data_IF_674069044263
#
_entry.id   IF_674069044263
#
_cell.length_a   1.000
_cell.length_b   1.000
_cell.length_c   1.000
_cell.angle_alpha   90.00
_cell.angle_beta   90.00
_cell.angle_gamma   90.00
#
_symmetry.space_group_name_H-M   'P 1'
#
loop_
_entity.id
_entity.type
_entity.pdbx_description
1 polymer ?
#
# COMPACT_ATOMS: atom_id res chain seq x y z
N UNK A 1 -7.36 6.82 -6.42
CA UNK A 1 -6.85 7.01 -5.37
C UNK A 1 -7.63 6.81 -4.31
N UNK A 2 -7.85 5.74 -3.53
CA UNK A 2 -8.75 5.19 -2.44
C UNK A 2 -9.09 6.61 -1.49
N UNK A 3 -10.61 6.23 -1.76
CA UNK A 3 -11.09 8.02 -1.10
C UNK A 3 -10.99 8.29 0.39
N UNK A 4 -10.83 6.77 1.38
CA UNK A 4 -10.38 6.68 2.66
C UNK A 4 -9.40 7.26 3.12
N UNK A 5 -8.26 7.44 2.55
CA UNK A 5 -6.91 7.58 2.52
C UNK A 5 -6.91 9.04 2.23
N UNK A 6 -7.67 9.63 0.80
CA UNK A 6 -7.35 10.81 0.64
C UNK A 6 -8.37 11.39 1.96
N UNK A 7 -9.61 11.57 2.39
CA UNK A 7 -9.86 12.35 3.37
C UNK A 7 -9.41 12.11 4.49
N UNK A 8 -8.16 11.09 4.98
CA UNK A 8 -7.91 11.22 6.03
C UNK A 8 -6.34 11.98 5.82
N UNK A 9 -5.84 12.21 4.90
CA UNK A 9 -5.42 13.03 4.63
C UNK A 9 -5.91 14.83 4.44
N UNK A 10 -7.04 14.75 3.63
CA UNK A 10 -7.44 16.21 3.97
C UNK A 10 -8.20 16.43 5.09
N UNK A 11 -8.37 15.58 6.37
CA UNK A 11 -8.37 15.53 7.36
C UNK A 11 -7.31 16.44 8.58
N UNK A 12 -5.74 16.27 7.65
CA UNK A 12 -4.39 16.75 8.78
C UNK A 12 -4.30 18.43 7.69
N UNK A 13 -5.27 18.59 6.89
CA UNK A 13 -4.85 19.66 5.84
C UNK A 13 -3.85 19.68 4.77
N UNK A 14 -3.40 18.36 4.28
CA UNK A 14 -2.40 18.04 3.22
C UNK A 14 -3.13 18.80 1.82
N UNK A 15 -2.37 19.45 1.46
CA UNK A 15 -2.64 19.60 -0.40
C UNK A 15 -2.20 18.07 -0.94
N UNK A 16 -3.61 17.58 -1.90
CA UNK A 16 -3.19 17.24 -2.75
C UNK A 16 -3.37 16.79 -3.84
N UNK A 17 -2.38 16.66 -4.45
CA UNK A 17 -1.76 16.51 -5.91
C UNK A 17 -2.22 15.51 -6.70
N UNK A 18 -2.86 15.45 -7.62
CA UNK A 18 -3.40 14.09 -8.54
C UNK A 18 -2.24 13.90 -9.83
N UNK A 19 -1.89 12.70 -10.01
CA UNK A 19 -1.01 12.27 -10.89
C UNK A 19 -1.84 11.82 -12.08
N UNK A 20 -1.53 11.91 -12.97
CA UNK A 20 -2.29 11.15 -14.36
C UNK A 20 -1.98 9.79 -14.32
N UNK A 21 -3.15 8.75 -14.89
CA UNK A 21 -2.39 7.11 -14.68
C UNK A 21 -2.53 6.77 -15.91
N UNK A 22 -1.41 6.80 -16.23
CA UNK A 22 -1.22 5.52 -17.71
C UNK A 22 -1.76 3.92 -17.93
N UNK A 23 -1.76 3.13 -18.22
CA UNK A 23 -2.33 1.70 -18.30
C UNK A 23 -1.63 1.07 -17.82
N UNK A 24 -0.41 1.10 -17.58
CA UNK A 24 0.45 0.17 -16.92
C UNK A 24 1.10 0.77 -15.38
N UNK A 25 0.21 2.02 -14.80
CA UNK A 25 0.46 2.64 -13.63
C UNK A 25 0.91 4.37 -13.94
N UNK A 26 1.28 4.63 -12.72
CA UNK A 26 1.04 6.33 -12.45
C UNK A 26 2.26 7.26 -13.45
N UNK A 27 1.77 7.61 -14.32
CA UNK A 27 2.55 8.69 -15.00
C UNK A 27 3.91 9.29 -14.64
N UNK A 28 4.87 8.62 -15.20
CA UNK A 28 6.53 9.20 -14.65
C UNK A 28 6.89 10.37 -14.45
N UNK A 29 6.61 11.28 -15.63
CA UNK A 29 6.91 12.22 -16.11
C UNK A 29 6.22 13.73 -15.07
N UNK A 30 4.43 13.40 -15.63
CA UNK A 30 3.85 14.26 -14.60
C UNK A 30 4.13 13.60 -13.17
N UNK A 31 4.85 13.05 -12.38
CA UNK A 31 5.23 12.71 -10.83
C UNK A 31 6.39 13.71 -11.30
N UNK A 32 7.39 13.75 -11.78
CA UNK A 32 8.91 14.58 -11.74
C UNK A 32 8.55 15.71 -12.08
N UNK A 33 7.86 16.41 -12.47
CA UNK A 33 7.11 17.53 -12.69
C UNK A 33 6.59 18.44 -11.49
N UNK A 34 5.59 17.46 -10.89
CA UNK A 34 5.14 18.00 -9.70
C UNK A 34 5.62 17.46 -8.43
N UNK A 35 7.12 16.83 -8.33
CA UNK A 35 7.99 16.66 -7.22
C UNK A 35 9.09 18.39 -7.86
N UNK A 36 9.23 18.41 -8.93
CA UNK A 36 9.68 20.05 -9.04
C UNK A 36 9.18 21.15 -8.71
N UNK A 37 7.95 21.26 -9.14
CA UNK A 37 6.91 22.35 -9.01
C UNK A 37 6.57 22.92 -7.81
N UNK A 38 6.22 21.88 -6.83
CA UNK A 38 5.82 21.28 -5.61
C UNK A 38 6.27 21.47 -4.48
N UNK A 39 6.13 22.69 -3.54
CA UNK A 39 7.24 22.76 -2.39
C UNK A 39 6.59 21.94 -1.32
N UNK A 40 7.31 21.76 -0.63
CA UNK A 40 7.43 20.39 0.59
C UNK A 40 6.52 19.47 0.68
N UNK A 41 6.87 18.47 -0.51
CA UNK A 41 5.77 17.31 -0.79
C UNK A 41 6.09 16.27 0.54
N UNK A 42 5.72 15.92 0.99
CA UNK A 42 5.46 15.02 2.42
C UNK A 42 5.70 13.84 1.91
N UNK A 43 4.69 13.07 0.92
CA UNK A 43 5.08 11.61 0.44
C UNK A 43 4.16 11.39 -0.55
N UNK A 44 4.66 10.60 -1.31
CA UNK A 44 3.87 9.80 -2.27
C UNK A 44 3.15 8.49 -2.41
N UNK A 45 1.55 8.77 -2.41
CA UNK A 45 0.32 7.91 -1.85
C UNK A 45 0.49 6.98 -3.15
N UNK A 46 0.69 6.11 -3.33
CA UNK A 46 0.50 4.58 -4.54
C UNK A 46 -0.45 3.85 -4.25
N UNK A 47 -0.90 2.80 -5.24
CA UNK A 47 -1.93 1.72 -5.12
C UNK A 47 -1.20 0.28 -5.56
N UNK A 48 -0.18 0.51 -6.16
CA UNK A 48 0.60 -0.22 -7.24
C UNK A 48 0.48 -1.47 -7.73
N UNK A 49 -0.88 -2.33 -7.05
CA UNK A 49 -1.59 -3.55 -7.42
C UNK A 49 -3.14 -3.66 -7.69
N UNK A 50 -3.82 -3.33 -8.94
CA UNK A 50 -5.02 -3.41 -9.00
C UNK A 50 -5.74 -2.00 -8.49
N UNK A 51 -5.06 -1.32 -8.77
CA UNK A 51 -5.22 0.64 -8.43
C UNK A 51 -6.88 0.55 -8.31
N UNK A 52 -7.39 1.01 -6.84
CA UNK A 52 -8.90 1.44 -6.70
C UNK A 52 -8.75 3.29 -7.09
N UNK A 53 -9.54 3.14 -7.99
CA UNK A 53 -10.73 2.66 -8.88
C UNK A 53 -10.49 2.07 -9.85
N UNK A 54 -8.98 2.26 -10.56
CA UNK A 54 -9.01 1.63 -12.03
C UNK A 54 -8.47 0.54 -12.03
N UNK A 55 -8.52 -0.15 -11.70
CA UNK A 55 -7.90 -2.04 -11.88
C UNK A 55 -6.76 -1.49 -11.65
N UNK A 56 -5.91 -0.89 -12.43
CA UNK A 56 -4.26 -0.46 -12.90
C UNK A 56 -3.44 -1.34 -12.18
N UNK A 57 -2.19 -2.49 -12.64
CA UNK A 57 -1.31 -2.42 -11.57
C UNK A 57 -0.12 -2.05 -12.39
N UNK A 58 1.08 -1.46 -11.61
CA UNK A 58 1.66 -0.40 -11.90
C UNK A 58 2.94 -1.30 -12.23
N UNK A 59 3.86 -1.49 -13.38
CA UNK A 59 4.32 -2.18 -14.14
C UNK A 59 5.93 -2.05 -13.66
N UNK A 60 6.55 -3.24 -13.20
CA UNK A 60 8.34 -3.10 -12.47
C UNK A 60 8.77 -2.00 -12.83
N UNK A 61 8.94 -1.65 -13.98
CA UNK A 61 9.97 -0.50 -14.45
C UNK A 61 9.37 0.53 -13.37
N UNK A 62 8.07 1.16 -13.84
CA UNK A 62 7.43 2.49 -12.93
C UNK A 62 7.46 1.96 -11.29
N UNK A 63 7.39 1.32 -11.19
CA UNK A 63 7.74 1.24 -9.38
C UNK A 63 9.38 1.33 -8.73
N UNK A 64 10.42 0.98 -9.93
CA UNK A 64 12.01 1.37 -10.01
C UNK A 64 11.97 3.04 -10.14
N UNK A 65 11.03 3.30 -11.12
CA UNK A 65 11.33 4.69 -11.53
C UNK A 65 10.80 5.60 -10.57
N UNK A 66 9.50 5.13 -10.04
CA UNK A 66 9.15 5.85 -9.07
C UNK A 66 9.94 6.25 -7.75
N UNK A 67 10.54 5.39 -7.41
CA UNK A 67 11.60 4.63 -6.01
C UNK A 67 13.25 5.59 -6.51
N UNK A 68 13.22 5.71 -7.50
CA UNK A 68 14.19 6.50 -8.05
C UNK A 68 13.98 7.93 -7.72
N UNK A 69 12.85 8.26 -8.38
CA UNK A 69 12.19 10.17 -8.09
C UNK A 69 12.00 10.05 -6.88
N UNK A 70 11.13 9.52 -6.25
CA UNK A 70 11.24 9.51 -4.44
C UNK A 70 12.46 10.04 -3.63
N UNK A 71 13.36 9.11 -4.33
CA UNK A 71 14.75 9.42 -3.43
C UNK A 71 15.70 10.18 -3.75
N UNK A 72 16.04 11.04 -5.33
CA UNK A 72 16.20 12.27 -5.69
C UNK A 72 15.57 13.13 -5.23
N UNK A 73 14.39 12.94 -4.74
CA UNK A 73 13.45 14.05 -4.12
C UNK A 73 13.31 13.81 -2.62
N UNK A 74 14.28 13.47 -2.13
CA UNK A 74 13.91 12.87 -0.53
C UNK A 74 12.51 12.86 0.14
N UNK A 75 11.72 12.04 -0.98
CA UNK A 75 10.37 11.99 -0.25
C UNK A 75 10.21 10.67 -0.05
N UNK A 76 9.11 10.27 0.92
CA UNK A 76 8.84 9.05 1.18
C UNK A 76 8.00 8.38 0.29
N UNK A 77 7.78 7.14 0.51
CA UNK A 77 6.65 6.66 -0.53
C UNK A 77 5.86 5.41 0.48
N UNK A 78 4.32 6.03 0.32
CA UNK A 78 3.28 5.44 1.10
C UNK A 78 2.47 4.20 0.39
N UNK A 79 3.78 3.34 -0.06
CA UNK A 79 2.91 1.77 -0.69
C UNK A 79 1.67 1.24 -0.12
N UNK A 80 0.29 1.16 -0.21
CA UNK A 80 -0.98 0.43 0.06
C UNK A 80 -1.26 -0.21 -0.99
N UNK A 81 -1.13 -1.88 -0.81
CA UNK A 81 -1.28 -2.82 -1.21
C UNK A 81 -1.94 -4.16 -0.71
N UNK A 82 -3.28 -3.50 -0.37
CA UNK A 82 -4.41 -4.44 -0.29
C UNK A 82 -5.00 -5.31 -0.77
N UNK A 83 -4.17 -5.25 -2.28
CA UNK A 83 -5.05 -6.39 -3.01
C UNK A 83 -3.68 -7.53 -3.37
N UNK A 84 -2.39 -7.13 -3.41
CA UNK A 84 -1.73 -7.85 -4.26
C UNK A 84 -1.63 -9.12 -4.15
N UNK A 85 -2.10 -9.96 -3.29
CA UNK A 85 -1.75 -11.26 -2.86
C UNK A 85 -3.26 -12.21 -3.56
N UNK A 86 -3.81 -11.51 -4.53
CA UNK A 86 -5.26 -11.68 -4.97
C UNK A 86 -5.01 -11.53 -6.56
N UNK A 87 -3.94 -11.44 -6.96
CA UNK A 87 -3.63 -11.70 -8.29
C UNK A 87 -4.33 -12.84 -8.85
N UNK A 88 -4.76 -12.85 -10.37
CA UNK A 88 -5.54 -13.91 -10.98
C UNK A 88 -5.11 -13.84 -12.58
N UNK A 89 -4.12 -13.58 -12.54
CA UNK A 89 -3.54 -13.96 -13.97
C UNK A 89 -1.30 -13.24 -13.68
N UNK A 90 -0.51 -14.00 -14.08
CA UNK A 90 0.20 -14.03 -14.37
C UNK A 90 1.12 -13.95 -12.91
N UNK A 91 2.73 -13.29 -12.73
CA UNK A 91 3.82 -13.81 -11.82
C UNK A 91 3.03 -12.59 -10.53
N UNK A 92 3.31 -12.30 -9.37
CA UNK A 92 3.03 -11.43 -8.78
C UNK A 92 4.52 -10.30 -9.00
N UNK A 93 4.17 -9.36 -8.82
CA UNK A 93 4.73 -8.27 -9.04
C UNK A 93 5.79 -7.77 -7.79
N UNK A 94 7.43 -7.41 -7.36
CA UNK A 94 7.75 -7.53 -6.05
C UNK A 94 7.12 -5.72 -5.57
N UNK A 95 7.21 -5.59 -4.59
CA UNK A 95 6.35 -4.51 -3.72
C UNK A 95 7.68 -3.41 -3.90
N UNK A 96 7.34 -2.41 -4.12
CA UNK A 96 8.13 -1.05 -3.96
C UNK A 96 9.14 -1.46 -3.25
N UNK A 97 8.52 -1.66 -1.76
CA UNK A 97 9.08 -1.94 -0.38
C UNK A 97 10.00 -2.61 -0.20
N UNK A 98 9.98 -4.34 -1.51
CA UNK A 98 11.17 -5.39 -1.73
C UNK A 98 12.37 -4.77 -1.69
N UNK A 99 12.70 -3.47 -2.75
CA UNK A 99 13.61 -3.27 -3.36
C UNK A 99 14.07 -1.40 -2.32
N UNK A 100 13.40 -1.32 -1.50
CA UNK A 100 13.51 -0.58 -0.47
C UNK A 100 14.98 -0.31 0.36
N UNK A 101 16.31 0.01 -0.49
CA UNK A 101 17.58 0.33 0.45
C UNK A 101 17.52 1.43 1.07
N UNK A 102 17.04 2.40 1.36
CA UNK A 102 17.78 3.70 1.80
C UNK A 102 16.24 3.76 2.68
N UNK A 103 15.08 2.88 2.97
CA UNK A 103 14.17 3.66 4.36
C UNK A 103 13.34 4.41 3.96
N UNK A 104 12.82 4.68 2.83
CA UNK A 104 11.75 5.70 2.41
C UNK A 104 10.62 4.98 2.03
N UNK A 105 10.39 3.93 2.09
CA UNK A 105 9.07 3.57 1.80
C UNK A 105 8.09 2.72 3.14
N UNK A 106 7.17 3.47 3.37
CA UNK A 106 6.05 2.69 4.32
C UNK A 106 4.88 1.75 3.40
N UNK A 107 5.56 0.31 3.30
CA UNK A 107 4.41 -0.88 2.73
C UNK A 107 3.19 -0.67 3.89
N UNK A 108 2.16 -0.81 3.07
CA UNK A 108 0.81 -0.94 4.23
C UNK A 108 -0.01 -1.92 3.41
N UNK A 109 -0.43 -3.25 4.43
CA UNK A 109 -1.01 -4.25 4.31
C UNK A 109 -2.27 -4.63 4.97
N UNK A 110 -3.50 -5.58 4.07
CA UNK A 110 -4.48 -5.54 4.89
C UNK A 110 -5.23 -6.90 4.72
N UNK A 111 -5.73 -7.53 6.21
CA UNK A 111 -5.88 -8.68 5.99
C UNK A 111 -7.28 -9.07 5.89
N UNK A 112 -7.95 -7.64 5.21
CA UNK A 112 -9.69 -7.30 5.07
C UNK A 112 -9.84 -8.26 4.19
N UNK A 113 -9.00 -8.50 3.01
CA UNK A 113 -9.31 -9.01 1.38
C UNK A 113 -8.80 -10.48 1.30
N UNK A 114 -7.92 -10.70 1.93
CA UNK A 114 -7.00 -11.82 2.20
C UNK A 114 -7.82 -12.90 3.23
N UNK A 115 -8.50 -12.37 4.59
CA UNK A 115 -9.00 -13.26 5.21
C UNK A 115 -10.69 -12.56 5.67
N UNK A 116 -10.84 -11.48 5.93
CA UNK A 116 -11.96 -10.86 6.00
C UNK A 116 -12.33 -9.50 6.53
N UNK A 117 -12.97 -8.59 5.69
CA UNK A 117 -13.11 -7.27 6.16
C UNK A 117 -13.55 -6.56 7.90
N UNK A 118 -14.27 -7.96 8.32
CA UNK A 118 -14.54 -7.58 9.97
C UNK A 118 -13.63 -7.56 10.56
N UNK A 119 -12.34 -8.76 10.57
CA UNK A 119 -11.77 -8.55 10.92
C UNK A 119 -10.95 -6.94 11.35
N UNK A 120 -10.66 -5.92 11.09
CA UNK A 120 -10.56 -4.78 11.21
C UNK A 120 -8.50 -4.79 11.66
N UNK A 121 -7.71 -5.55 10.64
CA UNK A 121 -6.52 -6.17 10.89
C UNK A 121 -5.63 -5.47 9.81
N UNK A 122 -4.93 -4.33 9.94
CA UNK A 122 -4.20 -4.17 9.14
C UNK A 122 -2.45 -4.72 9.70
N UNK A 123 -1.86 -3.61 9.17
CA UNK A 123 -0.09 -3.76 9.37
C UNK A 123 0.82 -2.92 8.51
N UNK A 124 2.12 -2.62 9.01
CA UNK A 124 3.07 -1.32 8.33
C UNK A 124 3.97 -1.67 8.77
N UNK A 125 4.76 -1.51 7.13
CA UNK A 125 6.50 -2.22 7.50
C UNK A 125 7.14 -0.83 6.83
N UNK A 126 8.19 -0.30 7.81
CA UNK A 126 8.86 0.21 7.27
C UNK A 126 9.70 1.00 8.41
N UNK A 127 10.28 2.26 8.21
CA UNK A 127 11.75 3.35 8.89
C UNK A 127 11.48 2.81 10.23
N UNK A 128 12.13 2.57 11.07
CA UNK A 128 11.69 2.03 12.69
C UNK A 128 11.43 3.76 13.24
N UNK A 129 12.00 4.97 12.84
CA UNK A 129 11.62 6.38 13.07
C UNK A 129 10.24 5.97 13.24
N UNK A 130 9.42 5.88 11.65
CA UNK A 130 8.62 6.44 11.26
C UNK A 130 7.46 5.76 12.11
N UNK A 131 7.84 4.33 12.21
CA UNK A 131 6.76 2.94 12.89
C UNK A 131 7.31 3.72 14.46
N UNK A 132 7.46 4.42 15.18
CA UNK A 132 7.61 4.35 16.39
C UNK A 132 6.81 5.72 16.34
N UNK A 133 6.60 6.71 15.36
CA UNK A 133 5.62 7.59 16.01
C UNK A 133 4.40 7.07 15.40
N UNK A 134 4.36 6.47 15.02
CA UNK A 134 2.65 5.93 14.24
C UNK A 134 2.43 4.69 15.36
N UNK A 135 3.49 4.34 16.30
CA UNK A 135 2.86 3.38 17.45
C UNK A 135 2.44 4.45 18.39
N UNK A 136 2.98 5.54 18.61
CA UNK A 136 2.71 7.07 19.61
C UNK A 136 1.41 7.24 19.15
N UNK A 137 1.16 7.53 17.80
CA UNK A 137 -0.41 8.77 17.29
C UNK A 137 -1.42 7.12 17.47
N UNK A 138 -1.17 5.90 17.48
CA UNK A 138 -2.09 4.86 17.65
C UNK A 138 -2.52 4.77 19.26
N UNK A 139 -1.36 4.80 20.11
CA UNK A 139 -1.99 4.71 21.35
C UNK A 139 -2.87 5.96 21.69
N UNK A 140 -2.26 7.05 21.54
CA UNK A 140 -3.50 8.00 21.44
C UNK A 140 -4.97 8.26 20.99
N UNK A 141 -4.91 7.12 19.58
CA UNK A 141 -5.86 7.40 18.74
C UNK A 141 -7.54 5.79 19.23
N UNK A 142 -6.80 4.48 19.24
CA UNK A 142 -7.33 4.40 20.03
C UNK A 142 -6.50 2.68 20.44
N UNK A 143 -5.52 3.14 20.94
CA UNK A 143 -5.11 2.40 22.01
C UNK A 143 -4.08 1.26 21.13
N UNK A 144 -4.73 0.59 20.28
CA UNK A 144 -4.02 -0.90 19.98
C UNK A 144 -5.60 -1.73 19.28
N UNK A 145 -5.40 -2.01 17.59
CA UNK A 145 -6.20 -2.75 17.06
C UNK A 145 -7.03 -3.99 18.33
N UNK A 146 -7.70 -4.45 17.79
CA UNK A 146 -8.73 -5.66 19.07
C UNK A 146 -7.65 -6.94 18.63
N UNK A 147 -6.83 -7.23 20.03
CA UNK A 147 -6.22 -7.91 20.14
C UNK A 147 -6.93 -9.74 19.69
N UNK A 148 -8.06 -9.94 19.89
CA UNK A 148 -8.70 -11.13 19.24
C UNK A 148 -8.64 -11.14 18.16
N UNK A 149 -9.31 -10.23 17.42
CA UNK A 149 -8.50 -9.86 15.61
C UNK A 149 -7.09 -10.39 15.47
N UNK A 150 -6.45 -10.17 16.31
CA UNK A 150 -5.03 -10.13 15.62
C UNK A 150 -4.69 -11.39 15.94
N UNK A 151 -4.96 -12.25 17.03
CA UNK A 151 -4.53 -13.59 17.52
C UNK A 151 -5.63 -14.55 16.38
N UNK A 152 -6.37 -14.11 15.86
CA UNK A 152 -7.33 -15.23 14.93
C UNK A 152 -6.44 -15.13 13.79
N UNK A 153 -6.36 -13.84 13.36
CA UNK A 153 -5.34 -13.79 12.09
C UNK A 153 -4.16 -14.41 12.59
N UNK A 154 -3.02 -14.31 13.17
CA UNK A 154 -1.95 -14.67 13.41
C UNK A 154 -1.99 -16.66 13.73
N UNK A 155 -3.13 -16.90 14.02
CA UNK A 155 -3.52 -18.83 14.23
C UNK A 155 -3.96 -19.41 12.88
N UNK A 156 -4.51 -18.26 11.72
CA UNK A 156 -4.96 -17.98 10.53
C UNK A 156 -3.95 -18.53 9.89
N UNK A 157 -2.80 -18.01 10.07
CA UNK A 157 -1.88 -18.02 9.40
C UNK A 157 -0.58 -19.16 9.53
N UNK A 158 -0.45 -19.35 11.15
CA UNK A 158 0.80 -20.09 11.03
C UNK A 158 -0.08 -21.68 11.60
N UNK A 159 -1.31 -21.74 11.61
CA UNK A 159 -2.11 -23.40 12.22
C UNK A 159 -2.76 -23.93 10.95
N UNK A 160 -3.18 -23.09 9.86
CA UNK A 160 -3.65 -23.71 8.32
C UNK A 160 -2.58 -23.27 7.04
N UNK A 161 -2.67 -24.03 6.20
CA UNK A 161 -2.49 -23.80 4.82
C UNK A 161 -2.94 -22.62 4.33
N UNK A 162 -2.28 -21.38 4.65
CA UNK A 162 -2.65 -19.85 4.16
C UNK A 162 -2.55 -19.92 2.64
N UNK A 163 -1.66 -20.12 2.23
CA UNK A 163 -1.24 -20.37 0.52
C UNK A 163 -2.50 -21.13 0.25
N UNK A 164 -2.82 -22.27 0.10
CA UNK A 164 -3.89 -22.82 -0.56
C UNK A 164 -5.14 -22.19 -0.28
N UNK A 165 -5.51 -21.68 0.98
CA UNK A 165 -6.69 -20.66 0.73
C UNK A 165 -6.36 -19.30 0.09
N UNK A 166 -4.92 -18.49 0.18
CA UNK A 166 -4.95 -17.44 -1.29
C UNK A 166 -5.04 -18.42 -2.36
N UNK A 167 -4.67 -19.62 -2.90
CA UNK A 167 -4.86 -19.88 -4.22
C UNK A 167 -6.30 -20.54 -4.59
N UNK A 168 -7.01 -20.57 -3.28
CA UNK A 168 -8.45 -20.84 -3.35
C UNK A 168 -9.54 -19.81 -3.59
N UNK A 169 -9.21 -18.22 -2.90
CA UNK A 169 -9.33 -16.96 -3.47
C UNK A 169 -9.53 -16.62 -4.86
N UNK A 170 -7.75 -16.97 -5.32
CA UNK A 170 -7.49 -16.41 -6.44
C UNK A 170 -8.64 -17.23 -7.41
N UNK A 171 -8.79 -18.42 -7.73
CA UNK A 171 -9.75 -19.63 -8.35
C UNK A 171 -10.93 -18.83 -7.98
N UNK A 172 -11.90 -18.17 -7.23
CA UNK A 172 -13.02 -17.57 -6.76
C UNK A 172 -13.24 -16.38 -7.94
N UNK A 173 -11.95 -15.69 -7.17
CA UNK A 173 -11.88 -14.12 -7.95
C UNK A 173 -11.71 -14.50 -10.04
N UNK A 174 -10.98 -15.35 -10.31
CA UNK A 174 -10.65 -15.77 -12.00
C UNK A 174 -12.12 -15.98 -12.49
N UNK A 175 -12.88 -16.55 -11.51
CA UNK A 175 -14.78 -16.70 -12.42
C UNK A 175 -15.04 -15.81 -12.49
N UNK A 176 -15.03 -14.63 -11.77
CA UNK A 176 -16.23 -13.40 -11.39
C UNK A 176 -15.82 -12.28 -11.90
N UNK A 177 -14.54 -12.46 -12.76
CA UNK A 177 -13.87 -11.35 -13.64
C UNK A 177 -14.54 -12.23 -15.40
#
# INVERSE_FOLDING_TARGET
SFIGSLNDFRSYKAKLVGIPMDTDGMNMEALEKALETEKNVKFIYTIPNFQNPSGITMSLEKRHRLYELAKAHDVMILEDNPYGDLYYEGEPLPSIKSFDTDGIVIYAGSFSKVISPGMRVGYAIGPKPVLAKMTVCKQGQDVHTNIWSQVLCYRFMTEYDFDAHLAGLRKIYTKKR
#
